data_IF_108528285681
#
_entry.id   IF_108528285681
#
_cell.length_a   1.000
_cell.length_b   1.000
_cell.length_c   1.000
_cell.angle_alpha   90.00
_cell.angle_beta   90.00
_cell.angle_gamma   90.00
#
_symmetry.space_group_name_H-M   'P 1'
#
loop_
_entity.id
_entity.type
_entity.pdbx_description
1 polymer ?
#
# COMPACT_ATOMS: atom_id res chain seq x y z
N UNK A 1 -6.25 12.88 -15.55
CA UNK A 1 -5.91 11.73 -15.88
C UNK A 1 -4.04 11.08 -15.17
N UNK A 2 -3.76 10.29 -15.99
CA UNK A 2 -2.47 9.59 -14.50
C UNK A 2 -2.25 8.62 -15.55
N UNK A 3 -0.86 8.31 -15.51
CA UNK A 3 -0.21 6.85 -16.09
C UNK A 3 -0.88 5.47 -15.63
N UNK A 4 -1.59 5.27 -14.93
CA UNK A 4 -2.17 4.18 -14.49
C UNK A 4 -3.66 4.63 -14.80
N UNK A 5 -4.23 5.79 -15.87
CA UNK A 5 -5.64 5.30 -16.25
C UNK A 5 -6.04 7.20 -15.85
N UNK A 6 -7.13 7.62 -16.11
CA UNK A 6 -8.43 8.14 -15.33
C UNK A 6 -8.42 7.54 -13.85
N UNK A 7 -8.73 8.76 -12.84
CA UNK A 7 -9.00 8.25 -11.76
C UNK A 7 -10.27 9.15 -11.37
N UNK A 8 -10.77 8.56 -10.54
CA UNK A 8 -12.38 9.81 -10.00
C UNK A 8 -12.20 10.02 -8.89
N UNK A 9 -12.36 11.85 -8.79
CA UNK A 9 -11.44 12.26 -6.81
C UNK A 9 -13.15 12.93 -6.54
N UNK A 10 -13.42 12.93 -5.73
CA UNK A 10 -14.47 13.63 -4.73
C UNK A 10 -13.78 14.79 -3.56
N UNK A 11 -13.69 15.69 -4.16
CA UNK A 11 -13.08 16.76 -3.16
C UNK A 11 -13.85 17.06 -1.79
N UNK A 12 -13.46 17.11 -0.79
CA UNK A 12 -14.61 16.98 0.88
C UNK A 12 -14.15 18.50 1.14
N UNK A 13 -15.18 19.68 1.30
CA UNK A 13 -14.62 20.74 1.87
C UNK A 13 -15.47 20.78 2.90
N UNK A 14 -14.11 21.91 3.78
CA UNK A 14 -14.32 22.79 5.14
C UNK A 14 -14.34 24.01 4.92
N UNK A 15 -14.84 24.54 5.01
CA UNK A 15 -15.13 26.24 5.13
C UNK A 15 -14.57 26.81 3.95
N UNK A 16 -15.16 26.58 2.64
CA UNK A 16 -15.02 26.75 2.08
C UNK A 16 -13.65 26.43 1.06
N UNK A 17 -12.72 25.43 1.77
CA UNK A 17 -12.09 24.59 1.30
C UNK A 17 -11.67 23.53 1.25
N UNK A 18 -10.63 22.51 0.56
CA UNK A 18 -10.56 21.18 0.41
C UNK A 18 -9.85 21.26 1.67
N UNK A 19 -10.32 20.08 2.08
CA UNK A 19 -10.03 19.50 3.52
C UNK A 19 -9.14 17.99 3.62
N UNK A 20 -9.77 17.54 2.53
CA UNK A 20 -9.90 15.94 1.99
C UNK A 20 -10.33 15.74 0.78
N UNK A 21 -9.94 14.58 0.03
CA UNK A 21 -9.63 14.41 -1.61
C UNK A 21 -10.30 12.73 -0.77
N UNK A 22 -10.88 12.23 -1.51
CA UNK A 22 -11.41 10.14 -1.83
C UNK A 22 -11.16 10.23 -3.38
N UNK A 23 -10.13 9.21 -3.47
CA UNK A 23 -9.79 8.63 -4.60
C UNK A 23 -10.45 7.46 -5.19
N UNK A 24 -11.12 7.23 -6.16
CA UNK A 24 -11.29 5.89 -6.86
C UNK A 24 -10.06 5.34 -6.89
N UNK A 25 -9.04 4.29 -6.18
CA UNK A 25 -8.18 3.87 -7.00
C UNK A 25 -8.31 2.89 -7.91
N UNK A 26 -9.16 2.07 -7.99
CA UNK A 26 -9.62 0.94 -9.19
C UNK A 26 -9.48 -0.33 -8.03
N UNK A 27 -9.57 -1.39 -9.38
CA UNK A 27 -9.68 -2.94 -8.54
C UNK A 27 -8.32 -2.98 -8.32
N UNK A 28 -7.97 -4.29 -7.22
CA UNK A 28 -6.81 -4.73 -6.66
C UNK A 28 -7.03 -5.62 -8.03
N UNK A 29 -5.52 -6.22 -8.42
CA UNK A 29 -5.18 -7.28 -8.99
C UNK A 29 -4.40 -8.27 -8.40
N UNK A 30 -5.14 -9.67 -8.19
CA UNK A 30 -4.93 -10.80 -7.29
C UNK A 30 -3.87 -12.08 -8.22
N UNK A 31 -3.93 -12.27 -9.44
CA UNK A 31 -3.00 -13.02 -9.87
C UNK A 31 -1.96 -12.91 -10.05
N UNK A 32 -1.15 -13.92 -9.65
CA UNK A 32 0.49 -13.84 -9.63
C UNK A 32 1.10 -13.25 -10.81
N UNK A 33 0.45 -13.97 -11.72
CA UNK A 33 1.47 -13.54 -13.56
C UNK A 33 0.81 -11.72 -13.64
N UNK A 34 -0.36 -11.23 -12.89
CA UNK A 34 -0.58 -9.90 -13.54
C UNK A 34 0.09 -8.91 -12.20
N UNK A 35 0.48 -9.47 -11.69
CA UNK A 35 1.63 -8.86 -10.05
C UNK A 35 3.03 -9.00 -10.86
N UNK A 36 3.16 -9.27 -11.41
CA UNK A 36 4.71 -10.05 -11.98
C UNK A 36 5.09 -10.71 -10.86
N UNK A 37 4.96 -11.81 -10.04
CA UNK A 37 5.54 -12.24 -9.06
C UNK A 37 5.64 -14.03 -9.56
N UNK A 38 6.56 -14.75 -9.23
CA UNK A 38 7.20 -15.87 -9.38
C UNK A 38 6.97 -16.63 -8.43
N UNK A 39 5.52 -16.95 -8.11
CA UNK A 39 4.69 -17.74 -7.07
C UNK A 39 3.32 -18.11 -7.93
N UNK A 40 3.36 -19.37 -7.89
CA UNK A 40 2.51 -20.48 -8.25
C UNK A 40 1.11 -20.24 -7.19
N UNK A 41 -0.14 -20.54 -8.33
CA UNK A 41 -1.18 -20.50 -7.50
C UNK A 41 -2.28 -19.19 -8.22
N UNK A 42 -2.91 -19.35 -8.16
CA UNK A 42 -4.19 -18.50 -8.85
C UNK A 42 -4.23 -16.37 -7.87
N UNK A 43 -3.99 -17.03 -6.27
CA UNK A 43 -3.23 -15.63 -5.32
C UNK A 43 -1.98 -16.14 -4.91
N UNK A 44 -1.46 -14.82 -4.12
CA UNK A 44 -0.56 -14.85 -3.33
C UNK A 44 -0.61 -14.49 -1.78
N UNK A 45 -1.24 -15.22 -1.04
CA UNK A 45 -2.15 -14.95 0.06
C UNK A 45 -1.36 -15.81 1.13
N UNK A 46 -1.04 -14.97 2.34
CA UNK A 46 -0.21 -15.73 3.14
C UNK A 46 0.93 -16.50 2.84
N UNK A 47 2.04 -16.38 2.11
CA UNK A 47 2.75 -17.49 1.37
C UNK A 47 3.75 -17.49 2.04
N UNK A 48 4.36 -18.36 2.51
CA UNK A 48 5.90 -18.07 2.96
C UNK A 48 6.64 -18.41 2.09
N UNK A 49 7.66 -17.86 2.79
CA UNK A 49 8.92 -17.09 1.48
C UNK A 49 10.09 -17.24 2.35
N UNK A 50 11.49 -17.87 1.60
CA UNK A 50 12.56 -17.07 2.34
C UNK A 50 13.43 -15.70 1.33
N UNK A 51 13.42 -14.54 2.80
CA UNK A 51 14.41 -13.96 2.14
C UNK A 51 15.33 -13.95 3.26
N UNK A 52 16.94 -13.74 2.15
CA UNK A 52 18.14 -13.79 3.41
C UNK A 52 17.74 -14.87 4.76
N UNK A 53 17.55 -15.54 4.60
CA UNK A 53 17.56 -16.60 5.34
C UNK A 53 16.49 -16.51 6.22
N UNK A 54 15.81 -15.51 6.12
CA UNK A 54 14.35 -15.26 7.33
C UNK A 54 13.10 -15.58 6.64
N UNK A 55 12.34 -16.17 7.42
CA UNK A 55 11.24 -16.87 6.88
C UNK A 55 10.00 -15.71 7.13
N UNK A 56 9.32 -15.53 5.97
CA UNK A 56 8.29 -14.05 6.15
C UNK A 56 7.14 -14.79 4.94
N UNK A 57 5.91 -14.67 5.89
CA UNK A 57 4.45 -14.95 5.02
C UNK A 57 4.16 -13.67 4.62
N UNK A 58 3.73 -13.85 2.85
CA UNK A 58 3.41 -12.26 2.15
C UNK A 58 2.14 -12.78 1.43
N UNK A 59 1.55 -11.41 1.17
CA UNK A 59 0.65 -11.46 0.34
C UNK A 59 1.04 -10.18 -0.85
N UNK A 60 0.42 -10.29 -2.07
CA UNK A 60 0.88 -9.64 -3.25
C UNK A 60 -0.41 -9.20 -3.83
N UNK A 61 -0.30 -7.97 -4.19
CA UNK A 61 -1.24 -7.25 -5.21
C UNK A 61 -0.76 -6.52 -5.67
N UNK A 62 -1.62 -6.19 -6.82
CA UNK A 62 -1.69 -4.98 -8.09
C UNK A 62 -2.52 -3.74 -7.73
N UNK A 63 -2.16 -2.51 -7.59
CA UNK A 63 -2.86 -1.53 -7.40
C UNK A 63 -2.45 -0.63 -8.88
N UNK A 64 -1.88 -1.22 -9.60
CA UNK A 64 -1.54 -1.04 -11.16
C UNK A 64 0.24 -0.52 -11.07
N UNK A 65 0.54 -1.40 -9.96
CA UNK A 65 2.14 -1.25 -9.99
C UNK A 65 2.41 -2.61 -8.79
N UNK A 66 3.37 -3.28 -8.63
CA UNK A 66 3.40 -4.61 -7.85
C UNK A 66 3.60 -4.21 -6.27
N UNK A 67 3.25 -4.76 -5.27
CA UNK A 67 2.99 -5.11 -3.57
C UNK A 67 3.55 -5.92 -3.11
N UNK A 68 4.01 -6.08 -2.23
CA UNK A 68 4.37 -7.27 -1.41
C UNK A 68 4.02 -6.69 -0.08
N UNK A 69 3.15 -7.34 1.09
CA UNK A 69 2.93 -7.34 1.99
C UNK A 69 2.73 -8.13 3.08
N UNK A 70 3.87 -7.55 4.35
CA UNK A 70 4.41 -8.64 4.90
C UNK A 70 3.52 -7.76 6.59
N UNK A 71 2.64 -9.16 7.21
CA UNK A 71 2.77 -8.75 8.13
C UNK A 71 3.47 -9.21 9.43
N UNK A 72 3.61 -8.03 10.76
CA UNK A 72 4.50 -8.60 11.53
C UNK A 72 3.98 -7.76 12.84
N UNK A 73 4.37 -8.12 14.32
CA UNK A 73 4.01 -7.72 15.28
C UNK A 73 4.27 -6.27 15.93
N UNK A 74 5.30 -5.99 15.05
CA UNK A 74 5.78 -4.16 15.32
C UNK A 74 6.54 -4.04 14.37
N UNK A 75 6.21 -2.83 13.83
CA UNK A 75 7.20 -1.57 12.49
C UNK A 75 8.30 -0.64 13.47
N UNK A 76 8.27 -0.47 13.91
CA UNK A 76 8.78 0.56 15.15
C UNK A 76 10.00 0.82 14.60
N UNK A 77 10.90 -1.15 15.07
CA UNK A 77 12.55 -0.81 15.13
C UNK A 77 12.58 -1.77 13.65
N UNK A 78 12.08 -1.59 12.33
CA UNK A 78 12.17 -2.40 11.35
C UNK A 78 13.52 -1.33 10.62
N UNK A 79 14.70 -2.14 10.37
CA UNK A 79 15.39 -1.29 9.55
C UNK A 79 15.03 -1.59 8.21
N UNK A 80 14.53 -0.71 7.38
CA UNK A 80 13.75 -0.62 6.09
C UNK A 80 15.11 -0.59 5.32
N UNK A 81 16.26 -0.28 5.28
CA UNK A 81 17.51 -0.01 4.67
C UNK A 81 18.07 -1.23 4.49
N UNK A 82 18.35 -2.06 5.75
CA UNK A 82 18.31 -2.97 5.21
C UNK A 82 17.60 -3.92 4.18
N UNK A 83 16.19 -3.41 4.76
CA UNK A 83 15.37 -5.54 4.87
C UNK A 83 14.77 -4.52 3.32
N UNK A 84 14.45 -3.77 3.10
CA UNK A 84 13.91 -3.22 1.70
C UNK A 84 14.35 -3.45 0.31
N UNK A 85 15.87 -3.49 -0.22
CA UNK A 85 16.45 -3.93 -0.93
C UNK A 85 16.31 -5.20 -1.04
N UNK A 86 16.13 -6.12 0.30
CA UNK A 86 16.25 -7.58 -0.13
C UNK A 86 14.64 -8.41 -0.56
N UNK A 87 13.98 -7.19 -0.20
CA UNK A 87 12.49 -7.32 -0.80
C UNK A 87 12.63 -7.29 -2.46
N UNK A 88 13.21 -5.94 -2.55
CA UNK A 88 12.95 -4.83 -3.83
C UNK A 88 13.21 -5.75 -5.21
N UNK A 89 14.41 -6.07 -4.61
CA UNK A 89 15.80 -6.78 -5.96
C UNK A 89 15.63 -8.13 -5.61
N UNK A 90 14.20 -8.89 -4.60
CA UNK A 90 14.66 -10.53 -5.27
C UNK A 90 13.87 -11.24 -5.95
N UNK A 91 14.52 -11.79 -6.98
CA UNK A 91 14.32 -13.13 -8.27
C UNK A 91 12.85 -13.39 -8.05
N UNK A 92 11.90 -13.45 -7.06
CA UNK A 92 10.72 -14.01 -7.05
C UNK A 92 10.11 -12.37 -8.03
N UNK A 93 10.99 -10.68 -7.87
CA UNK A 93 10.17 -10.52 -8.74
C UNK A 93 10.13 -9.65 -9.76
N UNK A 94 10.35 -9.82 -11.01
CA UNK A 94 11.28 -9.59 -12.19
C UNK A 94 10.80 -8.03 -12.08
N UNK A 95 9.92 -7.22 -11.84
CA UNK A 95 9.68 -6.18 -12.55
C UNK A 95 10.31 -5.25 -10.77
N UNK A 96 10.71 -5.77 -9.94
CA UNK A 96 11.00 -5.46 -8.39
C UNK A 96 9.43 -5.25 -8.23
N UNK A 97 9.74 -5.08 -6.69
CA UNK A 97 8.34 -4.85 -5.79
C UNK A 97 8.32 -3.29 -5.01
N UNK A 98 7.33 -3.03 -4.71
CA UNK A 98 7.29 -2.03 -3.50
C UNK A 98 6.83 -2.97 -2.20
N UNK A 99 7.19 -2.82 -1.35
CA UNK A 99 7.20 -3.54 -0.20
C UNK A 99 6.87 -2.91 1.17
N UNK A 100 5.58 -3.32 1.64
CA UNK A 100 4.99 -3.02 3.00
C UNK A 100 5.11 -3.73 4.14
N UNK A 101 5.32 -3.42 5.30
CA UNK A 101 5.77 -4.13 6.36
C UNK A 101 4.23 -3.48 7.74
N UNK A 102 3.65 -4.34 8.08
CA UNK A 102 2.20 -4.02 8.51
C UNK A 102 2.00 -4.41 10.05
N UNK A 103 1.72 -3.69 10.77
CA UNK A 103 1.23 -3.94 12.24
C UNK A 103 0.03 -3.77 12.10
N UNK A 104 -0.94 -5.01 12.59
CA UNK A 104 -2.59 -4.46 13.03
C UNK A 104 -2.29 -4.25 13.92
N UNK A 105 -2.97 -3.42 14.65
CA UNK A 105 -3.32 -2.73 16.11
C UNK A 105 -4.59 -3.01 16.24
N UNK A 106 -5.74 -3.43 15.59
CA UNK A 106 -7.21 -3.79 15.97
C UNK A 106 -7.94 -4.13 14.34
N UNK A 107 -8.96 -4.86 14.68
CA UNK A 107 -10.18 -4.86 13.29
C UNK A 107 -10.30 -3.44 12.14
N UNK A 108 -9.96 -2.82 12.57
CA UNK A 108 -10.15 -1.74 11.99
C UNK A 108 -9.39 -0.19 11.06
N UNK A 109 -7.64 -0.84 12.24
CA UNK A 109 -6.82 -0.05 12.22
C UNK A 109 -5.17 -0.67 12.11
N UNK A 110 -4.84 -0.48 10.93
CA UNK A 110 -3.37 -0.35 10.61
C UNK A 110 -2.24 0.43 11.05
N UNK A 111 -1.09 -0.27 11.20
CA UNK A 111 -0.20 0.79 11.47
C UNK A 111 1.25 0.04 10.19
N UNK A 112 1.81 0.96 9.69
CA UNK A 112 2.32 0.37 7.89
C UNK A 112 3.71 1.64 7.95
N UNK A 113 4.88 0.51 7.38
CA UNK A 113 6.06 1.22 6.75
C UNK A 113 6.43 0.36 5.49
N UNK A 114 6.62 1.36 4.68
CA UNK A 114 6.75 1.40 2.98
C UNK A 114 8.26 1.39 2.62
N UNK A 115 9.00 0.17 1.94
CA UNK A 115 10.16 0.84 1.09
C UNK A 115 9.06 0.74 -0.23
N UNK A 116 9.12 1.91 -1.32
CA UNK A 116 8.94 1.89 -2.59
C UNK A 116 10.55 1.92 -3.33
N UNK A 117 10.03 1.14 -4.69
CA UNK A 117 10.72 0.54 -5.55
C UNK A 117 11.46 1.73 -6.36
N UNK A 118 12.65 1.53 -6.47
CA UNK A 118 13.41 2.99 -6.63
C UNK A 118 13.94 4.26 -6.06
N UNK A 119 12.59 4.43 -4.96
CA UNK A 119 12.84 5.11 -3.96
C UNK A 119 13.22 5.54 -2.51
N UNK A 120 12.93 4.00 -2.01
CA UNK A 120 13.54 3.79 -0.70
C UNK A 120 12.84 4.02 0.59
N UNK A 121 12.71 3.91 1.70
CA UNK A 121 11.63 4.39 2.62
C UNK A 121 10.80 5.84 2.52
N UNK A 122 9.84 5.85 2.39
CA UNK A 122 8.97 7.16 2.30
C UNK A 122 7.82 7.33 3.47
N UNK A 123 7.32 8.34 3.97
CA UNK A 123 6.52 8.92 4.38
C UNK A 123 5.09 8.56 4.41
N UNK A 124 4.71 8.64 2.93
CA UNK A 124 3.28 7.64 2.69
C UNK A 124 3.38 7.49 1.29
N UNK A 125 2.41 6.36 0.94
CA UNK A 125 2.44 5.98 -0.09
C UNK A 125 1.05 5.35 -0.31
N UNK A 126 0.20 6.00 -1.61
CA UNK A 126 -1.17 6.06 -1.55
C UNK A 126 -1.64 4.37 -2.08
N UNK A 127 -0.81 4.08 -3.21
CA UNK A 127 -0.83 2.71 -3.32
C UNK A 127 -0.28 1.41 -2.37
N UNK A 128 0.49 1.63 -2.31
CA UNK A 128 1.42 0.66 -1.04
C UNK A 128 0.20 0.56 0.39
N UNK A 129 -0.92 1.40 0.11
CA UNK A 129 -1.72 1.92 1.66
C UNK A 129 -2.85 1.06 1.20
N UNK A 130 -3.55 1.15 -0.11
CA UNK A 130 -4.21 0.39 -0.65
C UNK A 130 -4.06 -1.19 -0.49
N UNK A 131 -2.86 -1.42 -0.72
CA UNK A 131 -2.01 -2.79 -1.32
C UNK A 131 -2.27 -3.47 0.05
N UNK A 132 -1.56 -2.88 1.16
CA UNK A 132 -1.64 -3.09 2.97
C UNK A 132 -3.45 -3.16 3.59
N UNK A 133 -4.48 -2.52 2.99
CA UNK A 133 -5.73 -2.86 3.33
C UNK A 133 -6.25 -4.10 2.16
N UNK A 134 -6.21 -4.19 1.30
CA UNK A 134 -6.49 -5.07 0.50
C UNK A 134 -5.54 -7.12 1.26
N UNK A 135 -4.66 -6.86 1.35
CA UNK A 135 -3.95 -8.04 1.66
C UNK A 135 -4.16 -8.03 3.92
N UNK A 136 -4.92 -7.51 3.89
CA UNK A 136 -5.12 -7.16 5.41
C UNK A 136 -6.94 -7.53 5.23
N UNK A 137 -7.47 -6.89 3.98
CA UNK A 137 -9.09 -8.35 4.28
C UNK A 137 -8.40 -9.74 3.87
N UNK A 138 -8.14 -9.85 2.84
CA UNK A 138 -7.57 -10.92 2.29
C UNK A 138 -7.20 -12.20 3.28
N UNK A 139 -6.08 -11.88 4.60
CA UNK A 139 -5.60 -12.21 5.21
C UNK A 139 -6.95 -12.56 6.85
N UNK A 140 -8.06 -12.08 6.42
CA UNK A 140 -9.08 -11.75 7.66
C UNK A 140 -9.15 -11.08 9.01
N UNK A 141 -7.53 -9.86 8.48
CA UNK A 141 -7.82 -9.21 9.58
C UNK A 141 -8.75 -7.94 10.04
N UNK A 142 -9.09 -7.40 8.43
CA UNK A 142 -9.53 -6.91 8.78
C UNK A 142 -11.11 -6.98 7.30
N UNK A 143 -12.38 -6.08 7.80
CA UNK A 143 -13.25 -6.82 6.77
C UNK A 143 -13.58 -5.56 5.93
N UNK A 144 -14.00 -6.56 4.76
CA UNK A 144 -14.07 -5.81 3.53
C UNK A 144 -15.35 -5.24 3.94
N UNK A 145 -15.53 -3.78 2.34
CA UNK A 145 -16.78 -3.35 2.47
C UNK A 145 -16.41 -1.70 4.25
N UNK A 146 -15.31 -2.15 4.55
CA UNK A 146 -15.25 -0.77 5.86
C UNK A 146 -14.18 -0.40 6.11
N UNK A 147 -14.53 0.96 6.25
CA UNK A 147 -12.92 1.93 6.48
C UNK A 147 -12.24 1.51 7.44
N UNK A 148 -11.19 1.39 6.82
CA UNK A 148 -9.71 0.89 7.92
C UNK A 148 -8.79 2.22 7.87
N UNK A 149 -8.22 2.43 8.84
CA UNK A 149 -7.66 3.57 9.15
C UNK A 149 -5.84 2.80 8.81
N UNK A 150 -5.27 3.82 8.36
CA UNK A 150 -3.76 3.43 8.15
C UNK A 150 -2.70 4.53 8.47
N UNK A 151 -2.21 3.91 9.47
CA UNK A 151 -1.20 5.26 10.33
C UNK A 151 -0.14 4.85 9.44
N UNK A 152 0.65 6.15 9.29
CA UNK A 152 1.96 6.17 8.38
C UNK A 152 3.00 6.76 8.86
N UNK A 153 3.78 6.87 8.90
CA UNK A 153 5.33 7.99 9.38
C UNK A 153 4.57 9.45 9.02
N UNK A 154 4.19 10.04 7.62
CA UNK A 154 3.66 10.72 7.18
C UNK A 154 1.74 11.33 7.77
N UNK A 155 1.12 10.49 8.47
CA UNK A 155 0.18 11.05 8.78
C UNK A 155 -0.56 9.57 8.82
N UNK A 156 -1.78 9.98 8.38
CA UNK A 156 -3.40 8.73 8.04
C UNK A 156 -4.24 8.21 6.84
N UNK A 157 -3.99 7.40 6.33
CA UNK A 157 -5.33 7.43 5.36
C UNK A 157 -6.43 6.13 5.39
N UNK A 158 -7.75 6.91 4.87
CA UNK A 158 -8.56 5.71 5.21
C UNK A 158 -9.04 5.45 3.75
N UNK A 159 -8.50 4.15 3.98
CA UNK A 159 -9.10 2.78 3.24
C UNK A 159 -10.60 1.99 3.02
N UNK A 160 -11.29 1.89 1.63
CA UNK A 160 -11.98 1.12 1.77
C UNK A 160 -12.34 0.42 0.98
N UNK A 161 -12.15 -1.24 0.93
CA UNK A 161 -11.79 -2.08 -0.12
C UNK A 161 -13.25 -2.73 -0.38
N UNK A 162 -13.51 -3.03 -1.31
CA UNK A 162 -14.66 -4.16 -1.74
C UNK A 162 -14.42 -4.77 -2.96
N UNK A 163 -15.21 -5.86 -3.68
CA UNK A 163 -15.21 -6.59 -4.63
C UNK A 163 -15.05 -5.76 -6.25
N UNK A 164 -15.47 -4.60 -6.45
CA UNK A 164 -15.31 -3.69 -7.30
C UNK A 164 -14.12 -2.89 -7.45
N UNK A 165 -13.68 -2.09 -6.08
CA UNK A 165 -12.99 -1.06 -6.21
C UNK A 165 -12.30 -0.95 -4.54
N UNK A 166 -11.56 -0.51 -4.53
CA UNK A 166 -10.46 0.92 -3.69
C UNK A 166 -10.76 1.61 -3.40
N UNK A 167 -11.01 2.47 -2.22
CA UNK A 167 -11.25 4.21 -2.37
C UNK A 167 -10.32 4.83 -1.22
N UNK A 168 -9.88 5.99 -1.66
CA UNK A 168 -8.86 5.79 -0.50
C UNK A 168 -9.15 7.33 -0.24
N UNK A 169 -9.43 7.71 1.37
CA UNK A 169 -9.25 9.27 1.39
C UNK A 169 -8.32 9.53 2.00
N UNK A 170 -7.54 10.92 2.07
CA UNK A 170 -6.26 11.19 2.77
C UNK A 170 -6.68 12.87 2.76
N UNK A 171 -5.46 13.16 3.92
CA UNK A 171 -5.96 15.06 3.56
C UNK A 171 -5.45 15.52 2.49
N UNK A 172 -5.64 16.70 2.25
CA UNK A 172 -4.95 17.67 1.29
C UNK A 172 -4.52 19.17 1.89
N UNK A 173 -3.32 19.64 2.29
CA UNK A 173 -3.19 20.67 2.97
C UNK A 173 -2.05 21.39 1.95
N UNK A 174 -2.17 22.98 1.60
CA UNK A 174 -1.12 23.66 1.22
C UNK A 174 0.00 23.96 1.97
N UNK A 175 0.83 23.83 1.60
CA UNK A 175 2.09 24.49 2.34
C UNK A 175 2.61 25.71 2.00
N UNK A 176 2.71 26.37 0.52
CA UNK A 176 3.39 27.65 0.14
C UNK A 176 2.61 27.77 -1.21
N UNK A 177 2.78 28.92 -1.90
CA UNK A 177 2.53 29.10 -3.29
C UNK A 177 3.99 29.64 -3.65
N UNK A 178 4.56 29.72 -4.36
CA UNK A 178 5.74 30.07 -5.01
C UNK A 178 5.64 30.98 -6.68
N UNK A 179 6.71 31.55 -7.14
CA UNK A 179 7.17 31.16 -8.96
C UNK A 179 8.47 31.22 -8.84
N UNK A 180 8.77 30.23 -9.84
CA UNK A 180 10.48 29.47 -10.04
C UNK A 180 10.34 29.93 -11.43
N UNK A 181 11.88 30.78 -11.39
CA UNK A 181 12.34 31.00 -12.43
C UNK A 181 13.56 29.84 -13.01
N UNK A 182 13.48 29.33 -14.40
CA UNK A 182 14.18 28.39 -15.04
C UNK A 182 15.04 28.51 -15.79
#
# INVERSE_FOLDING_TARGET
>A
DTKSGVKDCVAITKNGKVSKVEVDMGRAELSPEKIPVRLEGDRVVDKPISIDGNLYRITCCSMGNPHCIVFMPSVDKLDLQDLGPKFEYDPMFPQRVNVGFVEVIDDHTLKARFWERGNGETMACGTCTCAAVVAATLNGYCQKGRDIRVILKGGELKINYTDERVLMTGKAEKIYDGEVEV
#
